data_IF_188958620174
#
_entry.id   IF_188958620174
#
_cell.length_a   1.000
_cell.length_b   1.000
_cell.length_c   1.000
_cell.angle_alpha   90.00
_cell.angle_beta   90.00
_cell.angle_gamma   90.00
#
_symmetry.space_group_name_H-M   'P 1'
#
loop_
_entity.id
_entity.type
_entity.pdbx_description
1 polymer ?
#
# COMPACT_ATOMS: atom_id res chain seq x y z
N UNK A 1 15.12 10.33 14.85
CA UNK A 1 14.54 9.55 13.97
C UNK A 1 13.17 9.96 13.01
N UNK A 2 13.24 10.20 11.77
CA UNK A 2 11.74 9.54 11.68
C UNK A 2 11.77 8.64 10.90
N UNK A 3 10.51 7.93 11.45
CA UNK A 3 9.88 6.78 11.12
C UNK A 3 9.15 6.70 9.59
N UNK A 4 9.00 5.54 9.10
CA UNK A 4 8.93 5.29 7.85
C UNK A 4 8.30 3.84 7.29
N UNK A 5 7.66 3.90 6.35
CA UNK A 5 6.86 2.59 5.67
C UNK A 5 6.93 2.67 4.79
N UNK A 6 8.00 1.12 4.31
CA UNK A 6 7.95 0.65 2.66
C UNK A 6 6.89 -0.79 2.32
N UNK A 7 5.85 0.19 1.54
CA UNK A 7 5.39 -0.98 0.80
C UNK A 7 5.71 -1.53 -0.31
N UNK A 8 6.33 -3.06 -0.57
CA UNK A 8 6.57 -3.48 -1.69
C UNK A 8 5.45 -4.00 -2.30
N UNK A 9 5.93 -3.63 -3.80
CA UNK A 9 5.23 -4.37 -5.13
C UNK A 9 5.22 -5.46 -5.22
N UNK A 10 3.90 -6.94 -5.25
CA UNK A 10 4.53 -7.77 -5.73
C UNK A 10 5.28 -8.96 -5.27
N UNK A 11 5.45 -8.85 -3.79
CA UNK A 11 6.36 -9.42 -3.17
C UNK A 11 5.42 -10.51 -2.60
N UNK A 12 5.55 -12.44 -2.22
CA UNK A 12 4.94 -13.03 -1.90
C UNK A 12 3.52 -13.26 -2.38
N UNK A 13 2.82 -12.74 -3.76
CA UNK A 13 1.86 -12.80 -3.85
C UNK A 13 1.70 -14.10 -5.15
N UNK A 14 0.65 -15.20 -5.27
CA UNK A 14 0.65 -15.96 -5.68
C UNK A 14 1.78 -17.12 -5.50
N UNK A 15 2.13 -17.26 -4.36
CA UNK A 15 3.67 -17.62 -4.89
C UNK A 15 4.91 -17.35 -5.83
N UNK A 16 4.81 -16.66 -6.35
CA UNK A 16 5.58 -15.39 -7.06
C UNK A 16 6.34 -14.70 -6.43
N UNK A 17 7.95 -14.67 -6.23
CA UNK A 17 8.67 -13.37 -5.79
C UNK A 17 8.57 -13.76 -3.97
N UNK A 18 9.07 -14.98 -4.04
CA UNK A 18 8.94 -15.34 -2.74
C UNK A 18 10.16 -14.90 -1.96
N UNK A 19 10.33 -14.14 -1.09
CA UNK A 19 11.25 -13.55 -0.22
C UNK A 19 10.87 -13.79 1.22
N UNK A 20 11.70 -14.30 2.00
CA UNK A 20 12.08 -14.18 3.48
C UNK A 20 11.63 -12.82 4.12
N UNK A 21 11.26 -12.70 5.03
CA UNK A 21 11.26 -11.72 5.43
C UNK A 21 12.47 -11.14 6.17
N UNK A 22 13.07 -11.87 6.79
CA UNK A 22 14.59 -11.85 7.42
C UNK A 22 15.67 -11.61 6.61
N UNK A 23 15.54 -11.99 5.09
CA UNK A 23 16.63 -11.67 4.02
C UNK A 23 15.87 -9.78 3.88
N UNK A 24 14.78 -9.83 3.68
CA UNK A 24 14.17 -8.21 3.36
C UNK A 24 14.45 -7.56 4.50
N UNK A 25 14.82 -7.42 5.55
CA UNK A 25 14.88 -6.84 6.49
C UNK A 25 16.56 -6.49 6.25
N UNK A 26 17.34 -7.57 6.35
CA UNK A 26 18.88 -7.34 5.89
C UNK A 26 18.98 -6.63 4.83
N UNK A 27 18.35 -6.64 3.82
CA UNK A 27 18.60 -5.48 3.18
C UNK A 27 18.33 -4.18 3.18
N UNK A 28 17.35 -3.77 3.91
CA UNK A 28 16.78 -2.47 4.68
C UNK A 28 18.24 -2.01 5.75
N UNK A 29 18.77 -2.94 6.43
CA UNK A 29 19.56 -2.98 7.18
C UNK A 29 20.76 -2.58 6.79
N UNK A 30 21.67 -3.64 5.33
CA UNK A 30 22.56 -3.50 5.11
C UNK A 30 22.37 -1.51 4.22
N UNK A 31 21.59 -0.93 3.98
CA UNK A 31 21.34 0.19 3.39
C UNK A 31 21.58 1.24 4.69
N UNK A 32 21.85 1.00 5.96
CA UNK A 32 22.25 2.06 7.04
C UNK A 32 20.38 2.20 7.54
N UNK A 33 19.75 1.75 7.10
CA UNK A 33 18.51 1.90 7.61
C UNK A 33 17.96 1.09 9.49
N UNK A 34 17.94 1.56 10.15
CA UNK A 34 17.91 1.48 11.86
C UNK A 34 16.47 0.82 12.19
N UNK A 35 16.16 0.20 13.31
CA UNK A 35 15.14 -0.53 13.78
C UNK A 35 14.09 -1.02 12.62
N UNK A 36 14.61 -1.86 11.82
CA UNK A 36 14.11 -2.49 10.34
C UNK A 36 13.13 -3.50 11.40
N UNK A 37 11.66 -3.26 10.95
CA UNK A 37 10.92 -4.55 11.33
C UNK A 37 9.78 -4.97 10.09
N UNK A 38 9.38 -5.93 9.88
CA UNK A 38 8.54 -6.57 8.83
C UNK A 38 7.21 -6.52 9.22
N UNK A 39 6.48 -6.27 8.99
CA UNK A 39 4.44 -6.50 8.79
C UNK A 39 4.20 -7.35 7.82
N UNK A 40 3.50 -8.73 8.41
CA UNK A 40 2.99 -9.70 7.80
C UNK A 40 3.62 -10.02 6.75
N UNK A 41 3.39 -11.21 5.86
CA UNK A 41 4.66 -11.84 4.38
C UNK A 41 4.11 -11.08 3.55
N UNK A 42 3.72 -9.69 3.38
CA UNK A 42 3.11 -8.88 2.25
C UNK A 42 3.48 -7.93 1.98
N UNK A 43 5.55 -7.64 1.99
CA UNK A 43 6.06 -7.07 1.87
C UNK A 43 6.01 -5.57 2.59
N UNK A 44 5.58 -5.68 3.70
CA UNK A 44 5.34 -4.17 4.84
C UNK A 44 6.91 -4.19 5.37
N UNK A 45 7.76 -3.00 5.32
CA UNK A 45 8.41 -2.69 6.38
C UNK A 45 8.35 -1.50 7.04
N UNK A 46 8.65 -1.39 8.19
CA UNK A 46 8.59 -0.09 9.00
C UNK A 46 10.32 -0.36 9.68
N UNK A 47 10.91 1.35 9.41
CA UNK A 47 12.22 1.64 9.68
C UNK A 47 12.41 2.86 10.40
N UNK A 48 13.16 3.52 10.53
CA UNK A 48 13.85 4.39 11.20
C UNK A 48 14.98 5.21 10.45
N UNK A 49 15.13 6.66 10.34
CA UNK A 49 16.62 7.29 9.72
C UNK A 49 16.23 8.34 9.94
N UNK A 50 17.62 9.14 10.59
CA UNK A 50 18.01 10.52 10.00
C UNK A 50 18.04 11.12 8.80
N UNK A 51 18.74 10.35 8.16
CA UNK A 51 18.82 10.71 6.45
C UNK A 51 17.85 10.98 5.70
N UNK A 52 18.17 12.80 5.46
CA UNK A 52 17.38 13.51 4.17
C UNK A 52 16.86 12.93 3.05
N UNK A 53 17.64 11.91 2.41
CA UNK A 53 17.43 11.52 1.24
C UNK A 53 17.85 10.21 1.22
N UNK A 54 16.50 8.87 1.37
CA UNK A 54 16.43 8.08 1.35
C UNK A 54 17.36 6.73 0.80
N UNK A 55 18.41 6.13 0.95
CA UNK A 55 19.20 5.19 -0.05
C UNK A 55 18.82 4.05 -0.48
N UNK A 56 17.44 4.41 -1.51
CA UNK A 56 16.48 3.40 -2.37
C UNK A 56 17.27 3.03 -3.41
N UNK A 57 18.35 3.48 -4.09
CA UNK A 57 18.50 4.04 -5.26
C UNK A 57 20.08 2.99 -4.98
N UNK A 58 20.22 2.53 -3.80
CA UNK A 58 21.46 1.50 -2.93
C UNK A 58 20.78 0.20 -2.62
N UNK A 59 19.32 0.04 -2.78
CA UNK A 59 19.13 -1.55 -2.50
C UNK A 59 19.40 -1.85 -4.17
N UNK A 60 20.26 -2.72 -4.39
CA UNK A 60 21.25 -4.16 -5.31
C UNK A 60 19.52 -4.49 -5.26
N UNK A 61 18.79 -4.37 -5.37
CA UNK A 61 17.34 -5.23 -5.64
C UNK A 61 16.22 -4.70 -6.99
N UNK A 62 15.99 -6.22 -7.32
CA UNK A 62 14.41 -5.15 -8.38
C UNK A 62 13.52 -4.77 -7.48
N UNK A 63 13.60 -4.82 -6.47
CA UNK A 63 12.35 -4.27 -5.57
C UNK A 63 11.26 -3.13 -6.30
N UNK A 64 10.53 -3.39 -6.39
CA UNK A 64 9.65 -1.46 -6.67
C UNK A 64 9.43 -1.65 -4.86
N UNK A 65 9.03 -0.54 -4.70
CA UNK A 65 9.58 0.20 -2.80
C UNK A 65 8.79 1.49 -3.14
N UNK A 66 7.40 1.63 -2.60
CA UNK A 66 7.02 2.81 -2.39
C UNK A 66 7.18 3.28 -0.86
N UNK A 67 7.47 4.37 -0.83
CA UNK A 67 7.79 5.21 1.25
C UNK A 67 6.93 6.33 1.43
N UNK A 68 6.38 6.40 2.37
CA UNK A 68 5.52 7.17 3.26
C UNK A 68 6.33 7.16 4.52
N UNK A 69 6.31 8.49 5.25
CA UNK A 69 6.55 8.95 6.68
C UNK A 69 4.78 8.31 7.72
N UNK A 70 5.32 7.80 8.48
CA UNK A 70 4.12 7.32 9.62
C UNK A 70 3.01 8.28 9.37
N UNK A 71 3.64 9.80 9.47
CA UNK A 71 2.27 11.04 9.79
C UNK A 71 1.83 11.17 8.47
N UNK A 72 2.19 10.60 7.22
CA UNK A 72 1.59 10.77 5.61
C UNK A 72 0.83 9.44 6.00
N UNK A 73 1.00 8.33 6.31
CA UNK A 73 -0.13 7.62 6.53
C UNK A 73 -1.54 7.40 7.62
N UNK A 74 -0.86 8.36 8.67
CA UNK A 74 -1.76 9.21 9.45
C UNK A 74 -2.44 9.87 8.88
N UNK A 75 -2.35 10.63 7.89
CA UNK A 75 -2.59 12.03 6.86
C UNK A 75 -4.16 10.91 6.20
N UNK A 76 -3.55 10.08 5.32
CA UNK A 76 -3.99 9.24 4.74
C UNK A 76 -5.16 8.54 5.75
N UNK A 77 -5.45 8.06 6.89
CA UNK A 77 -5.95 6.81 7.63
C UNK A 77 -6.99 8.41 8.28
N UNK A 78 -6.77 9.47 8.42
CA UNK A 78 -7.68 10.44 8.76
C UNK A 78 -8.49 10.79 7.93
N UNK A 79 -8.32 11.12 6.83
CA UNK A 79 -9.48 11.19 5.41
C UNK A 79 -9.96 10.42 5.74
N UNK A 80 -10.54 8.77 5.61
CA UNK A 80 -11.22 7.77 6.17
C UNK A 80 -12.73 8.18 4.84
N UNK A 81 -12.46 8.01 3.72
CA UNK A 81 -13.58 7.95 2.66
C UNK A 81 -14.47 6.75 2.93
N UNK A 82 -14.21 5.87 3.70
CA UNK A 82 -15.09 4.65 4.16
C UNK A 82 -16.04 4.67 4.91
N UNK A 83 -15.98 6.32 5.93
CA UNK A 83 -16.86 6.12 6.71
C UNK A 83 -18.59 6.27 6.02
N UNK A 84 -18.59 6.36 4.87
CA UNK A 84 -19.99 6.25 5.07
C UNK A 84 -20.71 4.79 3.48
N UNK A 85 -19.41 4.03 4.20
CA UNK A 85 -19.87 2.83 3.52
C UNK A 85 -20.54 1.49 4.18
N UNK A 86 -21.14 1.14 3.86
CA UNK A 86 -22.31 0.35 4.66
C UNK A 86 -21.34 -0.79 5.53
N UNK A 87 -21.48 -1.46 6.30
CA UNK A 87 -20.91 -2.61 6.73
C UNK A 87 -21.52 -3.77 6.31
N UNK A 88 -20.61 -4.73 5.82
CA UNK A 88 -21.29 -6.08 5.20
C UNK A 88 -20.13 -6.52 4.79
N UNK A 89 -20.53 -7.66 3.49
CA UNK A 89 -19.72 -8.36 3.01
C UNK A 89 -18.93 -7.09 1.54
N UNK A 90 -17.69 -6.71 2.26
CA UNK A 90 -16.92 -5.51 1.07
C UNK A 90 -15.89 -5.64 1.74
N UNK A 91 -14.89 -5.67 0.71
CA UNK A 91 -13.20 -5.06 1.19
C UNK A 91 -12.61 -3.89 1.01
N UNK A 92 -12.21 -3.18 1.91
CA UNK A 92 -11.71 -1.95 1.66
C UNK A 92 -10.48 -1.86 1.48
N UNK A 93 -9.91 -1.18 0.21
CA UNK A 93 -8.35 -1.16 -0.21
C UNK A 93 -8.24 0.20 -0.18
N UNK A 94 -6.96 0.10 -0.03
CA UNK A 94 -5.73 1.54 -0.40
C UNK A 94 -5.39 1.24 -0.99
N UNK A 95 -5.11 1.38 -2.46
CA UNK A 95 -3.89 1.36 -3.81
C UNK A 95 -3.31 2.68 -3.41
N UNK A 96 -2.09 2.27 -2.84
CA UNK A 96 -0.95 2.95 -3.10
C UNK A 96 -0.19 3.88 -4.40
N UNK A 97 -0.15 4.90 -5.04
CA UNK A 97 0.26 4.85 -6.20
C UNK A 97 1.61 5.57 -6.19
N UNK A 98 2.61 5.05 -7.33
CA UNK A 98 4.15 5.39 -6.88
C UNK A 98 4.68 6.72 -7.59
N UNK A 99 3.71 7.23 -8.75
CA UNK A 99 3.09 8.60 -9.13
C UNK A 99 1.81 9.38 -8.85
N UNK A 100 1.97 10.70 -8.55
CA UNK A 100 0.75 11.04 -9.20
C UNK A 100 0.24 11.26 -10.14
N UNK A 101 -1.14 10.38 -10.46
CA UNK A 101 -1.94 10.31 -11.80
C UNK A 101 -1.96 12.03 -12.69
N UNK A 102 -1.90 11.88 -13.68
CA UNK A 102 -1.79 13.10 -14.35
C UNK A 102 -3.11 13.79 -14.92
N UNK A 103 -4.29 12.68 -14.30
CA UNK A 103 -5.62 13.21 -15.09
C UNK A 103 -6.34 12.12 -13.69
N UNK A 104 -7.43 12.42 -13.33
CA UNK A 104 -8.55 12.09 -12.33
C UNK A 104 -9.35 11.64 -13.04
N UNK A 105 -10.29 10.37 -13.38
CA UNK A 105 -11.77 10.25 -13.74
C UNK A 105 -12.39 10.70 -13.10
N UNK A 106 -13.71 11.07 -13.85
CA UNK A 106 -15.07 11.41 -12.75
C UNK A 106 -15.04 10.61 -11.87
N UNK A 107 -15.36 10.59 -10.45
CA UNK A 107 -15.72 9.43 -9.52
C UNK A 107 -16.89 9.73 -8.43
N UNK A 108 -17.80 8.91 -7.98
CA UNK A 108 -17.01 7.11 -8.10
C UNK A 108 -16.77 6.86 -9.34
N UNK A 109 -15.99 5.68 -9.52
CA UNK A 109 -16.02 4.99 -10.77
C UNK A 109 -16.68 3.54 -10.28
N UNK A 110 -17.19 3.07 -10.94
CA UNK A 110 -17.19 1.19 -10.83
C UNK A 110 -16.95 0.54 -12.25
N UNK A 111 -15.93 -0.34 -11.47
CA UNK A 111 -15.76 -1.66 -13.10
C UNK A 111 -16.77 -2.07 -13.22
N UNK A 112 -16.84 -2.72 -14.57
CA UNK A 112 -17.85 -3.32 -15.38
C UNK A 112 -17.86 -4.73 -14.55
N UNK A 113 -16.76 -5.20 -14.36
CA UNK A 113 -16.53 -6.76 -14.27
C UNK A 113 -15.98 -7.67 -12.53
N UNK A 114 -15.62 -6.59 -12.09
CA UNK A 114 -15.16 -6.73 -10.88
C UNK A 114 -15.66 -5.92 -9.29
N UNK A 115 -16.64 -5.67 -9.45
CA UNK A 115 -17.34 -4.87 -8.83
C UNK A 115 -16.56 -4.39 -7.74
N UNK A 116 -15.79 -3.68 -8.30
CA UNK A 116 -15.28 -2.39 -7.53
C UNK A 116 -15.25 -1.24 -7.93
N UNK A 117 -15.65 -0.06 -6.65
CA UNK A 117 -15.75 1.25 -6.85
C UNK A 117 -14.74 2.11 -6.36
N UNK A 118 -13.73 2.68 -7.27
CA UNK A 118 -13.11 3.76 -6.91
C UNK A 118 -13.89 4.80 -6.64
N UNK A 119 -13.20 5.09 -5.43
CA UNK A 119 -14.22 6.25 -4.34
C UNK A 119 -13.92 7.71 -4.26
N UNK A 120 -12.47 7.52 -4.39
CA UNK A 120 -11.43 8.68 -3.42
C UNK A 120 -10.11 8.59 -4.45
N UNK A 121 -9.70 9.24 -4.64
CA UNK A 121 -8.05 9.61 -5.10
C UNK A 121 -7.69 11.10 -4.04
N UNK A 122 -6.35 10.43 -3.01
CA UNK A 122 -5.88 11.88 -1.95
C UNK A 122 -4.28 11.88 -2.21
N UNK A 123 -3.98 12.81 -2.99
CA UNK A 123 -2.40 12.41 -2.73
C UNK A 123 -2.10 11.32 -4.10
N UNK A 124 -1.26 10.21 -2.88
CA UNK A 124 -0.64 8.94 -3.72
C UNK A 124 -1.14 7.57 -3.29
N UNK A 125 -2.86 8.01 -2.82
CA UNK A 125 -3.62 6.97 -2.59
C UNK A 125 -4.88 7.19 -3.11
N UNK A 126 -5.67 6.16 -3.78
CA UNK A 126 -6.41 5.82 -4.08
C UNK A 126 -7.39 4.83 -3.38
N UNK A 127 -8.63 4.93 -2.93
CA UNK A 127 -9.69 4.65 -2.38
C UNK A 127 -10.49 3.34 -2.58
N UNK A 128 -10.78 2.14 -2.73
CA UNK A 128 -11.38 1.26 -3.66
C UNK A 128 -12.42 0.53 -2.65
N UNK A 129 -13.97 0.13 -3.15
CA UNK A 129 -14.58 -0.89 -2.22
C UNK A 129 -14.79 -1.82 -2.91
N UNK A 130 -14.32 -2.96 -2.68
CA UNK A 130 -14.46 -4.21 -3.53
C UNK A 130 -16.17 -4.71 -2.80
N UNK A 131 -16.66 -5.33 -3.54
CA UNK A 131 -17.61 -6.23 -2.77
C UNK A 131 -18.17 -7.77 -3.70
N UNK A 132 -18.57 -8.41 -3.27
CA UNK A 132 -18.03 -9.98 -3.56
C UNK A 132 -18.66 -10.30 -4.80
N UNK A 133 -17.85 -10.96 -5.60
CA UNK A 133 -18.57 -11.07 -7.36
C UNK A 133 -18.98 -12.63 -6.71
N UNK A 134 -20.05 -13.05 -7.77
CA UNK A 134 -21.03 -14.23 -7.59
C UNK A 134 -20.00 -15.02 -7.61
N UNK A 135 -19.33 -15.07 -7.83
CA UNK A 135 -17.76 -16.03 -7.88
C UNK A 135 -17.64 -16.56 -5.94
N UNK A 136 -18.28 -15.87 -4.92
CA UNK A 136 -17.40 -15.89 -3.84
C UNK A 136 -16.54 -15.46 -3.45
N UNK A 137 -15.95 -15.00 -5.00
CA UNK A 137 -13.98 -13.45 -4.67
C UNK A 137 -14.52 -12.37 -4.52
N UNK A 138 -13.26 -11.85 -3.99
CA UNK A 138 -13.69 -9.71 -3.97
C UNK A 138 -12.57 -10.14 -5.76
N UNK A 139 -12.67 -8.95 -6.10
CA UNK A 139 -12.23 -8.55 -7.44
C UNK A 139 -10.68 -7.78 -7.07
N UNK A 140 -9.40 -7.80 -7.68
CA UNK A 140 -8.67 -7.32 -6.93
C UNK A 140 -8.06 -5.88 -7.90
N UNK A 141 -8.34 -5.28 -6.39
CA UNK A 141 -8.02 -4.02 -7.10
C UNK A 141 -6.34 -3.13 -7.87
N UNK A 142 -5.50 -3.71 -7.78
CA UNK A 142 -4.67 -2.85 -8.03
C UNK A 142 -4.35 -2.74 -9.40
N UNK A 143 -4.71 -3.72 -10.04
CA UNK A 143 -5.11 -3.45 -11.95
C UNK A 143 -6.01 -3.22 -12.61
N UNK A 144 -7.09 -2.79 -12.00
CA UNK A 144 -8.35 -1.76 -12.03
C UNK A 144 -7.78 -0.62 -12.12
N UNK A 145 -7.33 0.40 -11.21
CA UNK A 145 -6.69 1.51 -10.48
C UNK A 145 -5.30 1.53 -11.66
N UNK A 146 -4.57 1.12 -11.35
CA UNK A 146 -3.50 1.41 -12.36
C UNK A 146 -3.93 1.28 -14.19
N UNK A 147 -4.96 0.90 -14.33
CA UNK A 147 -5.74 1.11 -15.64
C UNK A 147 -6.13 2.78 -15.64
N UNK A 148 -7.10 2.62 -14.71
CA UNK A 148 -7.80 3.71 -14.57
C UNK A 148 -7.10 5.11 -14.80
N UNK A 149 -5.74 4.94 -13.89
CA UNK A 149 -5.35 6.40 -13.28
C UNK A 149 -3.43 6.46 -14.01
N UNK A 150 -3.05 5.29 -14.31
CA UNK A 150 -1.76 5.34 -16.02
C UNK A 150 -0.55 5.16 -14.66
N UNK A 151 -0.83 5.10 -13.73
CA UNK A 151 -0.30 5.13 -12.76
C UNK A 151 0.65 3.70 -12.38
N UNK A 152 2.00 3.14 -11.58
CA UNK A 152 2.24 2.07 -10.66
C UNK A 152 1.53 2.08 -9.95
N UNK A 153 1.27 0.92 -8.98
CA UNK A 153 0.34 0.87 -7.29
C UNK A 153 1.36 -0.81 -6.99
N UNK A 154 0.53 -0.25 -5.49
CA UNK A 154 0.26 -1.61 -4.91
C UNK A 154 -0.40 -1.68 -3.95
N UNK A 155 -1.30 -2.30 -3.37
CA UNK A 155 -2.62 -2.59 -2.70
C UNK A 155 -2.55 -3.10 -0.99
N UNK A 156 -3.01 -2.31 -0.21
CA UNK A 156 -3.60 -2.75 1.24
C UNK A 156 -4.62 -2.64 1.26
N UNK A 157 -5.40 -4.12 2.30
CA UNK A 157 -6.44 -3.56 2.74
C UNK A 157 -6.03 -2.90 3.93
N UNK A 158 -7.66 -1.86 4.32
CA UNK A 158 -8.30 -0.77 5.09
C UNK A 158 -7.48 -1.06 6.45
N UNK A 159 -7.98 -2.05 7.06
CA UNK A 159 -7.36 -2.82 8.15
C UNK A 159 -5.83 -2.75 8.64
N UNK A 160 -5.15 -3.43 7.51
CA UNK A 160 -3.82 -3.28 7.28
C UNK A 160 -2.92 -2.21 7.28
N UNK A 161 -3.51 -1.18 6.68
CA UNK A 161 -2.92 -0.09 7.11
C UNK A 161 -2.84 0.75 8.23
N UNK A 162 -3.88 0.53 8.81
CA UNK A 162 -4.36 0.70 10.23
C UNK A 162 -3.38 0.11 11.08
N UNK A 163 -3.33 -0.77 11.06
CA UNK A 163 -2.61 -1.95 12.23
C UNK A 163 -1.15 -1.90 12.36
N UNK A 164 -0.59 -1.63 10.45
CA UNK A 164 0.79 -0.87 10.31
C UNK A 164 1.24 0.53 10.75
N UNK A 165 0.34 1.43 11.08
CA UNK A 165 0.44 2.71 11.68
C UNK A 165 0.55 2.37 12.74
N UNK A 166 -0.16 1.58 13.72
CA UNK A 166 -0.06 1.09 14.85
C UNK A 166 1.35 0.34 15.26
N UNK A 167 1.36 -0.48 14.70
CA UNK A 167 2.57 -1.24 14.61
C UNK A 167 4.21 -0.58 14.47
N UNK A 168 4.20 0.80 13.71
CA UNK A 168 5.24 1.57 13.18
C UNK A 168 5.64 2.17 14.87
N UNK A 169 4.29 2.86 15.39
CA UNK A 169 4.21 3.59 16.88
C UNK A 169 4.90 2.82 17.82
N UNK A 170 5.23 1.58 17.56
CA UNK A 170 5.92 0.54 18.23
C UNK A 170 7.45 0.42 18.38
N UNK A 171 7.99 1.20 17.39
CA UNK A 171 9.35 1.48 17.31
C UNK A 171 10.23 2.25 18.21
#
# INVERSE_FOLDING_TARGET
MTKYVALLRKINVGGKNLMKMDALRDVFEAAGLKNVRTFQQAGNVVFETAAKKLPFKSLNTDLKVIIFTVDELKKITKHDPFKKIEPGDVMLCVVFLFDKPAQLPKLPLKSTTDNLELIAVKDRAAFVVARRKKTGWFGFPNNFVEKQLGVTATTRQWSTVRKLIDFADLL
#
